data_IF_816908218743
#
_entry.id   IF_816908218743
#
_cell.length_a   1.000
_cell.length_b   1.000
_cell.length_c   1.000
_cell.angle_alpha   90.00
_cell.angle_beta   90.00
_cell.angle_gamma   90.00
#
_symmetry.space_group_name_H-M   'P 1'
#
loop_
_entity.id
_entity.type
_entity.pdbx_description
1 polymer ?
#
# COMPACT_ATOMS: atom_id res chain seq x y z
N UNK A 1 19.31 -63.01 61.33
CA UNK A 1 19.51 -62.55 59.83
C UNK A 1 18.56 -61.25 59.95
N UNK A 2 18.86 -60.27 59.39
CA UNK A 2 17.64 -58.87 59.22
C UNK A 2 17.32 -59.17 57.92
N UNK A 3 15.85 -59.27 58.06
CA UNK A 3 15.61 -59.56 56.43
C UNK A 3 15.90 -58.36 55.99
N UNK A 4 16.59 -58.27 54.89
CA UNK A 4 16.96 -57.39 53.76
C UNK A 4 15.66 -57.28 53.00
N UNK A 5 14.84 -56.00 52.90
CA UNK A 5 14.35 -55.52 51.73
C UNK A 5 14.89 -55.05 50.23
N UNK A 6 14.26 -55.91 49.49
CA UNK A 6 15.13 -55.27 48.17
C UNK A 6 14.54 -53.68 47.90
N UNK A 7 13.33 -53.13 48.42
CA UNK A 7 12.59 -52.20 48.32
C UNK A 7 13.71 -51.06 48.73
N UNK A 8 14.44 -51.19 50.25
CA UNK A 8 15.20 -50.68 50.98
C UNK A 8 16.95 -50.03 50.10
N UNK A 9 17.43 -51.64 49.26
CA UNK A 9 18.40 -51.76 47.94
C UNK A 9 18.03 -50.55 47.38
N UNK A 10 16.80 -51.08 46.33
CA UNK A 10 16.69 -49.98 45.01
C UNK A 10 15.46 -48.56 45.20
N UNK A 11 15.47 -48.34 46.46
CA UNK A 11 14.49 -47.14 46.79
C UNK A 11 15.99 -46.11 47.86
N UNK A 12 16.31 -45.53 47.39
CA UNK A 12 17.22 -44.13 47.97
C UNK A 12 16.39 -43.61 48.57
N UNK A 13 16.49 -42.73 49.89
CA UNK A 13 15.78 -41.52 50.62
C UNK A 13 16.59 -40.86 50.18
N UNK A 14 16.53 -39.78 49.22
CA UNK A 14 16.98 -38.82 49.02
C UNK A 14 17.09 -37.83 50.11
N UNK A 15 18.03 -36.99 50.16
CA UNK A 15 18.43 -36.32 51.33
C UNK A 15 17.66 -34.94 51.51
N UNK A 16 17.27 -34.69 49.99
CA UNK A 16 16.42 -33.07 50.01
C UNK A 16 15.13 -33.72 49.84
N UNK A 17 14.28 -34.88 50.46
CA UNK A 17 12.91 -35.24 50.30
C UNK A 17 12.17 -35.28 49.18
N UNK A 18 13.26 -35.09 48.07
CA UNK A 18 12.20 -35.30 47.00
C UNK A 18 12.39 -37.30 46.55
N UNK A 19 11.35 -37.38 45.63
CA UNK A 19 11.09 -39.08 45.38
C UNK A 19 11.93 -39.24 44.57
N UNK A 20 12.78 -40.66 45.02
CA UNK A 20 13.40 -41.40 44.02
C UNK A 20 13.03 -42.07 43.06
N UNK A 21 12.04 -41.34 41.85
CA UNK A 21 11.29 -42.24 41.15
C UNK A 21 11.81 -43.26 39.91
N UNK A 22 13.05 -43.00 40.21
CA UNK A 22 14.06 -44.33 39.58
C UNK A 22 13.70 -45.40 40.29
N UNK A 23 14.13 -45.31 41.53
CA UNK A 23 14.19 -46.07 42.33
C UNK A 23 12.59 -47.19 42.53
N UNK A 24 11.58 -45.89 42.51
CA UNK A 24 10.04 -46.66 42.24
C UNK A 24 9.95 -47.38 41.30
N UNK A 25 10.20 -47.16 39.95
CA UNK A 25 10.10 -47.85 38.98
C UNK A 25 11.13 -49.27 38.79
N UNK A 26 12.24 -49.23 38.96
CA UNK A 26 12.69 -50.65 39.50
C UNK A 26 12.36 -51.05 40.49
N UNK A 27 11.69 -50.79 41.39
CA UNK A 27 10.85 -51.85 42.20
C UNK A 27 9.70 -52.51 41.76
N UNK A 28 9.11 -51.49 40.72
CA UNK A 28 8.43 -52.33 39.95
C UNK A 28 8.19 -52.76 38.79
N UNK A 29 9.69 -52.81 38.11
CA UNK A 29 10.45 -53.43 37.47
C UNK A 29 10.84 -54.75 37.84
N UNK A 30 11.78 -54.78 39.36
CA UNK A 30 11.85 -56.56 39.91
C UNK A 30 10.66 -57.08 39.97
N UNK A 31 9.47 -56.44 40.93
CA UNK A 31 8.49 -57.12 41.18
C UNK A 31 7.85 -57.73 39.79
N UNK A 32 7.69 -57.58 38.74
CA UNK A 32 7.28 -57.85 37.34
C UNK A 32 8.42 -59.03 36.84
N UNK A 33 9.56 -58.99 37.07
CA UNK A 33 10.36 -59.66 36.42
C UNK A 33 10.19 -61.08 37.52
N UNK A 34 10.09 -60.59 38.64
CA UNK A 34 9.57 -61.88 40.01
C UNK A 34 8.26 -62.61 39.65
N UNK A 35 7.61 -61.86 39.08
CA UNK A 35 6.01 -62.33 38.33
C UNK A 35 6.38 -63.46 37.15
N UNK A 36 7.00 -62.73 35.86
CA UNK A 36 7.44 -63.12 35.23
C UNK A 36 8.02 -64.82 35.51
N UNK A 37 8.96 -64.87 35.73
CA UNK A 37 9.52 -66.09 36.42
C UNK A 37 8.22 -66.97 36.99
N UNK A 38 8.15 -66.55 38.16
CA UNK A 38 7.02 -67.07 38.40
C UNK A 38 5.59 -67.83 37.59
N UNK A 39 5.35 -67.14 36.69
CA UNK A 39 4.00 -67.48 35.54
C UNK A 39 4.75 -68.80 34.32
N UNK A 40 5.91 -68.71 34.03
CA UNK A 40 7.03 -68.94 33.16
C UNK A 40 7.26 -70.33 33.78
N UNK A 41 7.75 -70.49 35.18
CA UNK A 41 7.76 -71.56 35.86
C UNK A 41 6.43 -72.56 35.80
N UNK A 42 5.18 -72.06 36.06
CA UNK A 42 4.24 -72.72 36.01
C UNK A 42 3.41 -73.04 34.68
N UNK A 43 3.50 -72.27 33.95
CA UNK A 43 3.13 -72.39 32.45
C UNK A 43 4.35 -73.67 32.13
N UNK A 44 5.58 -74.19 32.50
CA UNK A 44 6.39 -74.79 32.25
C UNK A 44 5.91 -76.55 33.72
N UNK A 45 5.02 -76.20 33.98
CA UNK A 45 4.09 -77.29 34.73
C UNK A 45 5.22 -77.79 35.59
N UNK A 46 6.05 -77.09 36.55
CA UNK A 46 7.17 -76.95 37.85
C UNK A 46 6.26 -77.58 38.64
N UNK A 47 6.76 -78.01 40.06
CA UNK A 47 5.89 -78.03 41.38
C UNK A 47 5.84 -76.78 41.90
N UNK A 48 5.03 -76.44 42.68
CA UNK A 48 5.31 -75.05 43.89
C UNK A 48 6.32 -74.67 44.19
N UNK A 49 6.47 -75.83 45.27
CA UNK A 49 7.79 -76.11 45.93
C UNK A 49 9.34 -75.56 45.41
N UNK A 50 9.42 -75.90 44.48
CA UNK A 50 10.23 -75.65 43.63
C UNK A 50 10.60 -74.24 42.79
N UNK A 51 9.45 -73.59 42.31
CA UNK A 51 8.72 -72.36 41.91
C UNK A 51 9.27 -71.52 43.49
N UNK A 52 8.91 -71.55 44.78
CA UNK A 52 8.70 -70.71 45.55
C UNK A 52 10.54 -70.88 46.04
N UNK A 53 11.20 -71.93 45.79
CA UNK A 53 12.71 -72.00 45.95
C UNK A 53 13.61 -71.13 45.01
N UNK A 54 12.88 -71.33 43.89
CA UNK A 54 13.29 -70.30 42.69
C UNK A 54 13.53 -68.94 42.66
N UNK A 55 11.72 -68.60 43.09
CA UNK A 55 11.57 -67.08 43.71
C UNK A 55 12.59 -66.65 44.74
N UNK A 56 12.69 -67.40 45.77
CA UNK A 56 13.48 -66.91 47.03
C UNK A 56 14.89 -66.90 45.96
N UNK A 57 15.88 -67.96 45.65
CA UNK A 57 17.05 -67.60 44.64
C UNK A 57 17.01 -66.36 44.07
N UNK A 58 15.77 -65.99 43.33
CA UNK A 58 16.00 -64.67 42.41
C UNK A 58 16.06 -63.58 43.40
N UNK A 59 14.98 -63.45 44.32
CA UNK A 59 15.19 -62.26 45.23
C UNK A 59 16.21 -62.25 46.29
N UNK A 60 17.01 -63.67 46.25
CA UNK A 60 18.25 -63.18 47.45
C UNK A 60 19.15 -62.87 46.12
N UNK A 61 19.41 -63.20 44.97
CA UNK A 61 20.55 -62.97 44.14
C UNK A 61 20.38 -61.71 43.40
N UNK A 62 19.50 -60.84 43.83
CA UNK A 62 19.07 -59.20 43.25
C UNK A 62 19.52 -58.61 44.68
N UNK A 63 19.59 -59.26 45.89
CA UNK A 63 20.30 -58.67 47.34
C UNK A 63 21.70 -58.44 47.24
N UNK A 64 22.25 -59.87 46.97
CA UNK A 64 23.80 -60.20 46.99
C UNK A 64 24.47 -59.20 46.01
N UNK A 65 23.91 -59.04 44.36
CA UNK A 65 24.15 -58.61 43.48
C UNK A 65 24.47 -57.47 43.34
N UNK A 66 24.96 -56.54 43.28
CA UNK A 66 24.87 -55.14 43.38
C UNK A 66 24.73 -55.10 41.72
N UNK A 67 25.20 -55.68 40.99
CA UNK A 67 25.16 -55.14 39.20
C UNK A 67 23.68 -55.21 38.84
N UNK A 68 22.63 -56.17 39.60
CA UNK A 68 21.54 -56.44 39.45
C UNK A 68 20.50 -55.80 40.00
N UNK A 69 20.79 -54.98 40.92
CA UNK A 69 20.37 -53.58 41.35
C UNK A 69 20.38 -52.80 40.44
N UNK A 70 21.48 -52.40 39.81
CA UNK A 70 21.71 -51.48 38.91
C UNK A 70 21.67 -50.84 38.01
N UNK A 71 21.20 -52.57 37.35
CA UNK A 71 20.78 -52.69 35.89
C UNK A 71 19.13 -52.31 36.35
N UNK A 72 18.79 -52.80 37.03
CA UNK A 72 16.92 -52.55 37.32
C UNK A 72 17.19 -50.91 37.26
N UNK A 73 17.77 -50.04 38.11
CA UNK A 73 17.78 -49.11 38.11
C UNK A 73 18.16 -48.15 36.52
N UNK A 74 18.37 -48.77 36.47
CA UNK A 74 18.96 -48.52 34.84
C UNK A 74 17.90 -48.50 33.61
N UNK A 75 17.26 -49.53 33.72
CA UNK A 75 16.10 -49.84 32.94
C UNK A 75 15.25 -49.05 33.29
N UNK A 76 14.59 -48.72 34.60
CA UNK A 76 13.85 -47.75 35.11
C UNK A 76 14.17 -46.30 34.63
N UNK A 77 15.47 -46.14 34.42
CA UNK A 77 15.79 -44.40 34.04
C UNK A 77 15.77 -44.46 32.15
N UNK A 78 16.04 -45.73 31.87
CA UNK A 78 15.38 -45.62 30.11
C UNK A 78 14.06 -45.62 30.16
N UNK A 79 13.34 -46.34 30.57
CA UNK A 79 11.59 -46.23 30.68
C UNK A 79 11.53 -45.09 30.70
N UNK A 80 11.70 -44.33 31.88
CA UNK A 80 11.42 -42.87 32.37
C UNK A 80 11.89 -41.96 31.55
N UNK A 81 13.21 -41.69 30.64
CA UNK A 81 13.52 -40.90 29.84
C UNK A 81 12.86 -41.15 28.29
N UNK A 82 12.75 -42.21 27.97
CA UNK A 82 11.74 -42.85 26.65
C UNK A 82 10.35 -42.70 26.91
N UNK A 83 9.63 -42.54 27.67
CA UNK A 83 8.46 -41.95 28.15
C UNK A 83 8.33 -40.31 27.94
N UNK A 84 9.38 -39.80 28.75
CA UNK A 84 9.36 -38.26 28.44
C UNK A 84 9.64 -38.11 27.07
N UNK A 85 10.37 -38.58 26.49
CA UNK A 85 10.80 -38.13 25.53
C UNK A 85 9.60 -38.31 24.14
N UNK A 86 8.81 -39.50 24.40
CA UNK A 86 8.01 -39.75 23.66
C UNK A 86 6.29 -38.23 24.01
N UNK A 87 6.31 -38.53 25.60
CA UNK A 87 5.54 -37.80 25.71
C UNK A 87 5.87 -36.19 25.15
N UNK A 88 6.96 -35.51 25.16
CA UNK A 88 7.53 -34.18 24.50
C UNK A 88 7.27 -34.44 22.97
N UNK A 89 7.41 -35.48 22.43
CA UNK A 89 7.27 -35.58 20.75
C UNK A 89 6.10 -35.61 20.74
N UNK A 90 5.04 -35.98 21.15
CA UNK A 90 3.91 -36.06 21.61
C UNK A 90 2.77 -34.03 21.31
N UNK A 91 3.49 -34.05 22.62
CA UNK A 91 3.36 -32.57 22.57
C UNK A 91 3.53 -31.72 21.48
N UNK A 92 4.92 -31.44 21.15
CA UNK A 92 5.21 -31.15 19.49
C UNK A 92 4.56 -31.03 18.87
N UNK A 93 4.29 -32.63 18.13
CA UNK A 93 3.18 -32.72 17.77
C UNK A 93 1.54 -31.99 17.53
N UNK A 94 1.36 -31.68 18.22
CA UNK A 94 0.01 -31.46 18.62
C UNK A 94 0.21 -29.73 18.81
N UNK A 95 1.40 -29.56 19.32
CA UNK A 95 1.36 -27.93 18.89
C UNK A 95 1.60 -27.31 17.74
N UNK A 96 2.21 -27.95 16.75
CA UNK A 96 2.42 -28.09 15.26
C UNK A 96 1.25 -28.20 14.89
N UNK A 97 0.26 -28.97 15.11
CA UNK A 97 -0.82 -29.26 14.38
C UNK A 97 -2.06 -27.78 14.54
N UNK A 98 -1.92 -27.49 16.21
CA UNK A 98 -2.50 -26.44 16.38
C UNK A 98 -2.05 -25.29 15.60
N UNK A 99 -0.76 -24.87 15.66
CA UNK A 99 -0.02 -23.60 14.92
C UNK A 99 -0.81 -23.77 13.48
N UNK A 100 -0.62 -25.04 12.84
CA UNK A 100 -0.87 -24.57 11.54
C UNK A 100 -2.64 -24.55 11.31
N UNK A 101 -3.46 -24.96 12.11
CA UNK A 101 -4.47 -24.97 11.97
C UNK A 101 -4.78 -23.46 12.30
N UNK A 102 -4.38 -22.62 13.35
CA UNK A 102 -4.69 -21.16 13.22
C UNK A 102 -3.56 -20.58 13.03
N UNK A 103 -3.00 -20.95 11.96
CA UNK A 103 -2.28 -20.28 10.80
C UNK A 103 -3.21 -19.99 9.50
N UNK A 104 -3.98 -21.01 9.66
CA UNK A 104 -4.75 -21.06 8.13
C UNK A 104 -6.08 -20.67 8.30
N UNK A 105 -6.64 -20.26 9.75
CA UNK A 105 -7.54 -19.82 9.72
C UNK A 105 -7.94 -18.43 9.82
N UNK A 106 -6.19 -17.83 10.32
CA UNK A 106 -5.86 -16.17 9.99
C UNK A 106 -5.73 -15.75 8.70
N UNK A 107 -5.25 -16.59 7.66
CA UNK A 107 -5.18 -16.46 6.15
C UNK A 107 -6.21 -16.64 5.79
N UNK A 108 -7.46 -18.03 6.51
CA UNK A 108 -8.60 -17.53 5.16
C UNK A 108 -9.67 -16.71 5.70
N UNK A 109 -9.13 -15.88 6.99
CA UNK A 109 -10.19 -14.44 7.50
C UNK A 109 -9.34 -13.63 6.40
N UNK A 110 -8.36 -13.08 6.22
CA UNK A 110 -7.56 -12.06 5.71
C UNK A 110 -8.17 -12.15 4.05
N UNK A 111 -8.11 -13.60 3.28
CA UNK A 111 -8.62 -13.80 2.51
C UNK A 111 -10.30 -13.16 1.93
N UNK A 112 -10.69 -13.67 2.89
CA UNK A 112 -11.94 -13.44 2.88
C UNK A 112 -12.71 -11.86 3.33
N UNK A 113 -11.32 -11.24 4.27
CA UNK A 113 -12.16 -9.81 4.21
C UNK A 113 -10.91 -8.76 2.73
N UNK A 114 -10.18 -9.47 2.04
CA UNK A 114 -9.83 -8.84 1.38
C UNK A 114 -10.88 -8.93 0.25
N UNK A 115 -11.59 -10.12 -0.11
CA UNK A 115 -12.25 -10.25 -1.15
C UNK A 115 -13.72 -9.06 -0.76
N UNK A 116 -14.08 -9.13 0.58
CA UNK A 116 -15.26 -8.52 0.87
C UNK A 116 -14.89 -6.74 0.44
N UNK A 117 -13.63 -6.22 1.19
CA UNK A 117 -13.13 -4.60 0.57
C UNK A 117 -12.77 -4.75 -1.19
N UNK A 118 -12.53 -5.76 -1.41
CA UNK A 118 -12.62 -5.52 -3.15
C UNK A 118 -13.77 -5.74 -3.84
N UNK A 119 -15.39 -6.04 -3.16
CA UNK A 119 -16.11 -5.92 -3.72
C UNK A 119 -17.22 -5.09 -3.02
N UNK A 120 -16.76 -4.30 -1.68
CA UNK A 120 -17.10 -2.71 -1.61
C UNK A 120 -16.45 -1.76 -2.31
N UNK A 121 -15.23 -1.63 -2.65
CA UNK A 121 -14.65 -0.82 -3.85
C UNK A 121 -14.88 -1.04 -5.35
N UNK A 122 -15.44 -1.88 -5.53
CA UNK A 122 -15.86 -1.99 -6.76
C UNK A 122 -17.49 -1.57 -7.06
N UNK A 123 -18.12 -2.13 -5.73
CA UNK A 123 -19.53 -1.09 -5.73
C UNK A 123 -19.44 0.35 -5.27
N UNK A 124 -18.58 1.04 -4.52
CA UNK A 124 -18.10 2.05 -4.29
C UNK A 124 -17.87 3.10 -5.65
N UNK A 125 -16.95 2.09 -6.09
CA UNK A 125 -16.58 2.96 -7.51
C UNK A 125 -17.61 2.95 -8.59
N UNK A 126 -18.77 2.06 -9.02
CA UNK A 126 -19.96 2.04 -9.78
C UNK A 126 -21.01 2.50 -9.18
N UNK A 127 -21.26 3.18 -7.90
CA UNK A 127 -21.69 4.63 -7.27
C UNK A 127 -21.30 5.69 -7.32
N UNK A 128 -20.07 5.58 -7.49
CA UNK A 128 -19.44 7.17 -7.41
C UNK A 128 -19.28 7.23 -9.09
N UNK A 129 -18.88 6.66 -10.00
CA UNK A 129 -19.44 6.57 -11.44
C UNK A 129 -20.96 7.17 -12.17
N UNK A 130 -21.80 6.03 -10.98
CA UNK A 130 -22.92 6.71 -11.68
C UNK A 130 -23.40 8.39 -10.89
N UNK A 131 -23.41 8.24 -9.79
CA UNK A 131 -23.60 9.15 -9.11
C UNK A 131 -22.88 10.69 -9.92
N UNK A 132 -21.47 10.19 -10.19
CA UNK A 132 -20.75 11.15 -11.03
C UNK A 132 -21.69 11.86 -12.43
N UNK A 133 -22.33 10.80 -13.15
CA UNK A 133 -23.07 10.91 -14.84
C UNK A 133 -24.41 11.10 -14.27
N UNK A 134 -24.87 10.95 -13.36
CA UNK A 134 -26.13 11.69 -12.87
C UNK A 134 -25.78 13.00 -12.65
N UNK A 135 -25.33 13.36 -11.71
CA UNK A 135 -25.30 14.78 -11.74
C UNK A 135 -24.53 15.57 -12.87
N UNK A 136 -23.62 15.02 -13.90
CA UNK A 136 -23.64 16.02 -14.84
C UNK A 136 -24.86 16.05 -15.64
N UNK A 137 -25.47 15.06 -16.00
CA UNK A 137 -27.19 15.09 -16.47
C UNK A 137 -28.00 15.72 -16.03
N UNK A 138 -27.87 15.98 -14.85
CA UNK A 138 -28.66 17.00 -14.20
C UNK A 138 -27.80 18.90 -14.63
N UNK A 139 -26.74 18.99 -14.14
CA UNK A 139 -25.95 20.08 -14.37
C UNK A 139 -26.25 20.40 -15.77
N UNK A 140 -25.84 19.28 -17.10
CA UNK A 140 -26.11 20.01 -18.01
C UNK A 140 -27.66 20.35 -19.30
N UNK A 141 -28.60 19.68 -17.94
CA UNK A 141 -30.17 20.12 -17.70
C UNK A 141 -30.28 21.34 -17.52
N UNK A 142 -29.76 21.74 -16.72
CA UNK A 142 -29.80 22.98 -16.08
C UNK A 142 -29.22 24.22 -16.39
N UNK A 143 -27.92 23.79 -17.57
CA UNK A 143 -27.30 24.85 -18.14
C UNK A 143 -27.96 25.20 -19.56
N UNK A 144 -28.64 23.97 -19.78
CA UNK A 144 -29.75 23.52 -21.32
C UNK A 144 -30.60 24.59 -20.70
N UNK A 145 -31.46 24.65 -19.85
CA UNK A 145 -32.11 25.47 -19.30
C UNK A 145 -32.14 26.64 -19.37
N UNK A 146 -30.95 27.35 -18.88
CA UNK A 146 -30.45 28.92 -18.43
C UNK A 146 -30.24 28.92 -19.90
N UNK A 147 -29.39 27.94 -21.26
CA UNK A 147 -29.29 28.63 -22.33
C UNK A 147 -30.34 28.93 -23.16
N UNK A 148 -31.37 28.36 -22.79
CA UNK A 148 -33.13 28.36 -23.69
C UNK A 148 -33.59 30.03 -23.06
N UNK A 149 -33.29 30.21 -21.20
CA UNK A 149 -33.50 31.09 -20.75
C UNK A 149 -32.84 32.33 -21.14
N UNK A 150 -31.79 32.38 -21.61
CA UNK A 150 -30.41 33.13 -22.27
C UNK A 150 -31.06 33.63 -23.46
N UNK A 151 -32.12 35.13 -23.24
CA UNK A 151 -32.35 35.60 -24.95
C UNK A 151 -31.09 35.70 -25.71
N UNK A 152 -30.97 34.91 -26.65
CA UNK A 152 -29.83 35.16 -27.60
C UNK A 152 -29.82 36.50 -27.95
N UNK A 153 -28.65 37.22 -27.77
CA UNK A 153 -28.28 38.57 -28.78
C UNK A 153 -28.59 38.17 -30.06
N UNK A 154 -29.59 39.50 -30.82
CA UNK A 154 -29.72 39.22 -31.88
C UNK A 154 -28.57 39.84 -32.83
N UNK A 155 -29.17 39.35 -34.05
CA UNK A 155 -27.80 39.47 -34.89
C UNK A 155 -27.45 40.62 -35.27
N UNK A 156 -27.99 41.55 -35.00
CA UNK A 156 -27.60 43.32 -34.65
C UNK A 156 -26.72 43.30 -33.56
N UNK A 157 -27.41 42.87 -32.11
CA UNK A 157 -26.56 43.10 -31.30
C UNK A 157 -25.34 42.47 -31.02
N UNK A 158 -25.23 41.60 -31.87
CA UNK A 158 -23.27 40.93 -31.87
C UNK A 158 -22.67 42.21 -32.67
N UNK A 159 -23.76 42.32 -33.78
CA UNK A 159 -22.29 43.43 -34.75
C UNK A 159 -22.16 44.27 -34.31
N UNK A 160 -23.02 45.16 -33.33
CA UNK A 160 -22.81 45.97 -32.18
C UNK A 160 -21.67 45.70 -31.69
N UNK A 161 -21.64 44.60 -30.61
CA UNK A 161 -20.84 44.11 -29.27
C UNK A 161 -19.17 43.80 -30.38
N UNK A 162 -19.72 43.43 -30.97
CA UNK A 162 -18.36 42.81 -32.09
C UNK A 162 -17.08 43.95 -32.08
N UNK A 163 -18.57 45.59 -33.46
CA UNK A 163 -17.44 46.62 -33.43
C UNK A 163 -16.93 47.44 -31.77
N UNK A 164 -17.67 46.94 -30.89
CA UNK A 164 -17.65 47.95 -29.77
C UNK A 164 -16.38 46.69 -28.76
N UNK A 165 -15.84 45.79 -28.75
CA UNK A 165 -14.90 44.90 -28.48
C UNK A 165 -13.71 44.60 -28.92
N UNK A 166 -14.16 44.48 -30.34
CA UNK A 166 -13.33 43.91 -31.23
C UNK A 166 -11.91 44.78 -32.05
N UNK A 167 -12.65 45.82 -32.64
CA UNK A 167 -11.93 46.44 -33.94
C UNK A 167 -12.09 48.13 -33.14
N UNK A 168 -11.90 48.43 -32.64
CA UNK A 168 -11.98 50.13 -31.89
C UNK A 168 -10.79 50.99 -32.23
N UNK A 169 -9.48 50.05 -32.52
CA UNK A 169 -8.72 50.91 -33.38
C UNK A 169 -8.54 51.07 -34.40
N UNK A 170 -9.40 50.37 -35.85
CA UNK A 170 -8.92 50.54 -37.06
C UNK A 170 -10.39 51.67 -37.43
N UNK A 171 -11.69 51.41 -36.92
CA UNK A 171 -12.63 51.73 -37.13
C UNK A 171 -12.90 53.00 -36.96
N UNK A 172 -12.34 53.56 -35.44
CA UNK A 172 -12.31 54.89 -34.68
C UNK A 172 -11.25 55.80 -35.31
N UNK A 173 -10.39 55.38 -35.82
CA UNK A 173 -8.80 55.83 -37.19
C UNK A 173 -9.85 56.04 -38.16
N UNK A 174 -10.81 55.33 -38.76
CA UNK A 174 -11.24 55.53 -40.03
C UNK A 174 -12.56 56.31 -40.05
N UNK A 175 -13.57 56.47 -38.99
CA UNK A 175 -14.44 57.71 -38.58
C UNK A 175 -14.03 59.08 -38.15
N UNK A 176 -12.56 58.48 -37.58
CA UNK A 176 -11.76 60.30 -37.05
C UNK A 176 -11.62 60.45 -38.67
N UNK A 177 -10.82 60.17 -39.46
CA UNK A 177 -10.31 60.54 -40.56
C UNK A 177 -11.61 61.22 -41.61
N UNK A 178 -12.52 60.41 -41.80
CA UNK A 178 -13.72 60.78 -42.53
C UNK A 178 -14.47 62.25 -42.03
N UNK A 179 -14.28 62.40 -40.44
CA UNK A 179 -15.17 63.65 -39.42
C UNK A 179 -13.67 64.74 -40.36
N UNK A 180 -12.21 64.42 -40.00
CA UNK A 180 -11.46 65.38 -40.23
C UNK A 180 -11.51 66.11 -41.42
N UNK A 181 -11.45 64.94 -42.52
CA UNK A 181 -11.52 65.15 -43.50
C UNK A 181 -13.02 66.07 -44.10
N UNK A 182 -14.41 65.50 -43.99
CA UNK A 182 -15.25 66.16 -43.90
C UNK A 182 -15.17 67.59 -43.71
N UNK A 183 -15.05 67.88 -42.26
CA UNK A 183 -14.61 69.42 -41.59
C UNK A 183 -13.83 69.79 -42.61
N UNK A 184 -12.32 69.38 -43.02
CA UNK A 184 -11.47 70.18 -43.84
C UNK A 184 -12.05 70.18 -45.15
N UNK A 185 -12.70 69.56 -46.10
CA UNK A 185 -13.07 69.76 -47.07
C UNK A 185 -14.21 70.99 -47.52
N UNK A 186 -14.96 71.04 -46.21
CA UNK A 186 -16.50 72.06 -46.02
C UNK A 186 -16.01 73.63 -46.28
N UNK A 187 -14.23 74.03 -45.92
CA UNK A 187 -13.87 74.90 -45.73
C UNK A 187 -12.76 75.30 -46.47
N UNK A 188 -12.20 74.52 -47.39
CA UNK A 188 -10.77 74.60 -47.92
C UNK A 188 -11.52 75.00 -49.21
N UNK A 189 -9.87 75.65 -50.67
CA UNK A 189 -10.17 75.76 -52.01
C UNK A 189 -10.30 74.51 -53.02
N UNK A 190 -10.77 74.79 -54.07
CA UNK A 190 -10.79 73.67 -55.11
C UNK A 190 -9.60 72.39 -55.09
N UNK A 191 -8.46 73.33 -55.10
CA UNK A 191 -6.92 72.59 -55.10
C UNK A 191 -6.45 71.99 -54.25
N UNK A 192 -7.00 72.57 -53.27
CA UNK A 192 -6.63 71.64 -51.87
C UNK A 192 -7.68 70.77 -51.32
N UNK A 193 -8.83 70.96 -52.14
CA UNK A 193 -9.63 69.08 -52.13
C UNK A 193 -9.15 68.31 -52.57
N UNK A 194 -8.56 68.63 -54.16
CA UNK A 194 -8.01 67.37 -54.70
C UNK A 194 -6.28 66.75 -53.89
N UNK A 195 -5.41 67.35 -53.43
CA UNK A 195 -4.47 67.13 -52.71
C UNK A 195 -4.92 66.48 -51.40
N UNK A 196 -6.10 66.78 -50.49
CA UNK A 196 -6.35 66.18 -49.57
C UNK A 196 -7.29 64.92 -49.82
N UNK A 197 -7.72 64.97 -51.27
CA UNK A 197 -7.77 63.11 -52.16
C UNK A 197 -6.91 62.26 -52.00
N UNK A 198 -5.92 62.90 -52.49
CA UNK A 198 -4.70 61.97 -53.29
C UNK A 198 -4.22 61.36 -51.22
N UNK A 199 -4.15 62.55 -50.45
CA UNK A 199 -3.62 62.20 -49.10
C UNK A 199 -4.18 61.62 -48.51
N UNK A 200 -5.62 61.05 -48.46
CA UNK A 200 -6.67 60.27 -47.99
C UNK A 200 -6.47 58.73 -48.98
N UNK A 201 -6.45 58.64 -50.07
CA UNK A 201 -6.50 57.32 -50.75
C UNK A 201 -5.21 56.71 -50.28
N UNK A 202 -4.24 57.52 -50.34
CA UNK A 202 -3.19 56.99 -50.08
C UNK A 202 -2.78 56.70 -48.41
N UNK A 203 -3.31 57.84 -47.59
CA UNK A 203 -3.78 57.15 -46.34
C UNK A 203 -4.35 55.86 -45.68
N UNK A 204 -5.66 55.70 -46.52
CA UNK A 204 -6.42 54.49 -45.98
C UNK A 204 -5.77 53.54 -47.16
N UNK A 205 -4.86 53.63 -48.37
CA UNK A 205 -4.45 52.34 -48.45
C UNK A 205 -3.19 51.85 -47.77
N UNK A 206 -2.34 52.87 -46.72
CA UNK A 206 -1.39 52.66 -45.58
C UNK A 206 -2.06 52.33 -44.39
N UNK A 207 -3.00 52.25 -44.12
CA UNK A 207 -3.65 52.43 -43.01
C UNK A 207 -3.82 50.58 -42.65
N UNK A 208 -4.18 49.89 -43.50
CA UNK A 208 -4.75 48.70 -44.41
C UNK A 208 -3.62 47.88 -44.24
N UNK A 209 -2.09 48.41 -44.54
CA UNK A 209 -1.16 47.25 -44.66
C UNK A 209 0.10 48.22 -43.87
N UNK A 210 0.11 48.81 -43.31
CA UNK A 210 1.34 49.47 -42.28
C UNK A 210 1.03 50.94 -41.50
N UNK A 211 0.24 50.93 -40.21
CA UNK A 211 0.45 52.31 -39.54
C UNK A 211 -1.09 53.15 -39.29
N UNK A 212 -1.72 53.70 -38.67
CA UNK A 212 -2.92 54.38 -38.68
C UNK A 212 -2.70 55.80 -38.63
N UNK A 213 -1.30 56.59 -38.73
CA UNK A 213 -1.65 58.36 -38.60
C UNK A 213 -0.90 58.89 -40.05
N UNK A 214 -1.54 59.75 -40.68
CA UNK A 214 -1.18 60.51 -41.71
C UNK A 214 0.57 61.71 -41.30
N UNK A 215 1.44 61.31 -42.09
CA UNK A 215 2.36 62.39 -41.59
C UNK A 215 2.09 64.20 -42.21
N UNK A 216 1.96 64.58 -41.54
CA UNK A 216 1.76 66.04 -41.40
C UNK A 216 2.74 66.86 -41.12
N UNK A 217 3.83 66.61 -42.08
CA UNK A 217 5.32 67.68 -41.82
C UNK A 217 5.10 68.61 -42.98
N UNK A 218 4.85 69.65 -42.55
CA UNK A 218 4.68 70.86 -42.71
C UNK A 218 5.74 71.37 -41.98
N UNK A 219 6.95 72.02 -42.39
CA UNK A 219 7.36 73.27 -42.45
C UNK A 219 8.97 72.86 -42.98
N UNK A 220 9.35 74.88 -43.14
CA UNK A 220 10.48 74.67 -44.36
C UNK A 220 11.86 74.87 -43.15
N UNK A 221 12.66 74.29 -44.69
CA UNK A 221 14.14 74.68 -44.68
C UNK A 221 14.78 76.06 -43.84
N UNK A 222 15.45 75.32 -42.87
CA UNK A 222 17.45 76.72 -43.08
C UNK A 222 18.10 75.91 -42.25
N UNK A 223 18.97 75.19 -42.82
CA UNK A 223 20.50 75.68 -42.21
C UNK A 223 21.06 75.52 -40.87
N UNK A 224 22.01 74.17 -40.70
CA UNK A 224 23.00 74.23 -40.25
C UNK A 224 23.27 73.46 -39.42
N UNK A 225 24.65 72.70 -39.77
CA UNK A 225 26.00 71.86 -39.85
C UNK A 225 26.20 71.05 -39.03
N UNK A 226 27.28 70.02 -38.94
CA UNK A 226 27.89 69.56 -38.51
C UNK A 226 28.10 68.46 -37.80
N UNK A 227 28.01 66.97 -37.61
CA UNK A 227 29.24 66.44 -36.73
C UNK A 227 28.26 65.16 -36.48
N UNK A 228 28.39 64.41 -37.21
CA UNK A 228 28.32 62.67 -37.34
C UNK A 228 29.67 62.43 -36.35
N UNK A 229 29.71 60.77 -36.19
CA UNK A 229 29.08 60.43 -35.42
C UNK A 229 30.00 59.83 -33.94
N UNK A 230 29.79 58.36 -32.97
CA UNK A 230 29.67 57.02 -33.67
C UNK A 230 29.90 56.49 -32.11
N UNK A 231 29.73 55.30 -32.28
CA UNK A 231 30.06 53.73 -31.65
C UNK A 231 29.87 53.99 -30.24
N UNK A 232 29.02 53.22 -29.98
CA UNK A 232 28.94 51.91 -28.64
C UNK A 232 30.39 51.04 -29.43
N UNK A 233 30.86 50.38 -28.45
CA UNK A 233 31.96 49.11 -28.26
C UNK A 233 31.12 47.95 -27.48
N UNK A 234 30.48 47.08 -27.80
CA UNK A 234 31.07 45.49 -27.94
C UNK A 234 31.45 44.98 -26.37
N UNK A 235 30.08 44.21 -26.72
CA UNK A 235 30.34 42.42 -26.34
C UNK A 235 31.10 41.88 -24.89
N UNK A 236 31.14 40.71 -25.14
CA UNK A 236 30.53 40.26 -23.57
C UNK A 236 32.62 39.21 -22.87
N UNK A 237 32.10 38.84 -21.92
CA UNK A 237 32.96 37.27 -21.37
C UNK A 237 32.46 37.01 -20.64
N UNK A 238 32.12 35.59 -20.43
CA UNK A 238 32.15 34.64 -19.28
C UNK A 238 31.59 34.24 -18.35
#
# INVERSE_FOLDING_TARGET
MEQRWVFQKLVKKPTDGSLDLIGYIAYALYKAKKDELATNLRESNTPEDIIDRRLKEFHDNTLLTPRECDSLRENAEQILNSGIDAALSSLEETLNNDMTIAIDKVKNDFARKESQLQKERTEFEKKRQSTRTALRKEESRKLLAAAKEAVLPTKRERVIDWVLNGFSGIVATFILGVIVFGGAAMFSSQETKQQLLENVVRWAANTSTSNPFPDVSTEPTITNQAGKPSQTPSKPTQ
#
